data_IF_203669573086
#
_entry.id   IF_203669573086
#
_cell.length_a   1.000
_cell.length_b   1.000
_cell.length_c   1.000
_cell.angle_alpha   90.00
_cell.angle_beta   90.00
_cell.angle_gamma   90.00
#
_symmetry.space_group_name_H-M   'P 1'
#
loop_
_entity.id
_entity.type
_entity.pdbx_description
1 polymer ?
#
# COMPACT_ATOMS: atom_id res chain seq x y z
N UNK A 1 28.03 -5.84 -15.58
CA UNK A 1 28.02 -7.69 -15.98
C UNK A 1 26.79 -8.75 -15.46
N UNK A 2 25.43 -8.86 -15.49
CA UNK A 2 24.77 -9.32 -14.68
C UNK A 2 24.47 -10.95 -14.46
N UNK A 3 23.37 -10.92 -13.62
CA UNK A 3 23.59 -12.66 -13.37
C UNK A 3 22.32 -12.84 -14.42
N UNK A 4 23.16 -14.57 -14.89
CA UNK A 4 21.76 -14.34 -15.97
C UNK A 4 20.85 -15.85 -15.31
N UNK A 5 19.54 -15.72 -15.84
CA UNK A 5 18.55 -17.22 -15.66
C UNK A 5 19.71 -18.42 -15.36
N UNK A 6 19.43 -19.21 -14.72
CA UNK A 6 20.02 -20.56 -14.54
C UNK A 6 20.91 -20.61 -13.78
N UNK A 7 22.07 -18.88 -13.48
CA UNK A 7 23.35 -19.02 -12.63
C UNK A 7 22.94 -18.26 -11.41
N UNK A 8 21.85 -18.38 -11.21
CA UNK A 8 21.53 -17.51 -9.83
C UNK A 8 21.80 -18.38 -8.59
N UNK A 9 20.76 -19.42 -8.00
CA UNK A 9 20.92 -19.97 -6.86
C UNK A 9 20.65 -21.92 -7.17
N UNK A 10 21.57 -22.27 -6.39
CA UNK A 10 20.98 -23.82 -6.34
C UNK A 10 19.87 -24.41 -5.68
N UNK A 11 18.59 -24.01 -5.98
CA UNK A 11 17.62 -24.66 -4.74
C UNK A 11 16.99 -26.45 -5.74
N UNK A 12 16.76 -27.22 -4.82
CA UNK A 12 16.48 -28.34 -5.07
C UNK A 12 15.18 -28.90 -4.48
N UNK A 13 13.99 -30.03 -4.64
CA UNK A 13 13.35 -29.94 -4.28
C UNK A 13 12.02 -28.97 -3.86
N UNK A 14 11.69 -28.06 -4.73
CA UNK A 14 11.10 -27.04 -4.50
C UNK A 14 9.53 -27.15 -5.61
N UNK A 15 8.40 -27.64 -4.95
CA UNK A 15 7.65 -27.81 -5.94
C UNK A 15 6.64 -26.87 -5.63
N UNK A 16 5.84 -25.82 -7.00
CA UNK A 16 5.13 -24.60 -6.98
C UNK A 16 3.83 -24.88 -7.52
N UNK A 17 2.91 -24.59 -7.35
CA UNK A 17 1.68 -24.46 -8.20
C UNK A 17 0.91 -23.42 -8.19
N UNK A 18 0.66 -23.31 -9.25
CA UNK A 18 -0.19 -21.98 -9.83
C UNK A 18 -1.40 -22.19 -10.74
N UNK A 19 -2.41 -21.47 -10.71
CA UNK A 19 -3.51 -21.52 -11.48
C UNK A 19 -2.96 -20.92 -12.58
N UNK A 20 -4.22 -20.94 -14.01
CA UNK A 20 -4.18 -20.36 -15.05
C UNK A 20 -5.08 -18.75 -14.53
N UNK A 21 -4.28 -17.36 -15.30
CA UNK A 21 -4.99 -16.26 -14.80
C UNK A 21 -6.71 -16.36 -14.77
N UNK A 22 -6.82 -16.64 -16.20
CA UNK A 22 -8.20 -16.70 -16.60
C UNK A 22 -9.24 -17.56 -15.66
N UNK A 23 -8.84 -18.39 -14.49
CA UNK A 23 -9.43 -19.60 -13.52
C UNK A 23 -9.34 -18.69 -12.60
N UNK A 24 -8.33 -17.56 -12.51
CA UNK A 24 -8.48 -16.79 -11.05
C UNK A 24 -9.78 -15.19 -11.20
N UNK A 25 -10.13 -15.29 -10.25
CA UNK A 25 -10.91 -13.70 -9.83
C UNK A 25 -9.59 -12.37 -9.54
N UNK A 26 -9.94 -11.55 -10.47
CA UNK A 26 -8.97 -10.54 -10.29
C UNK A 26 -8.74 -9.90 -9.22
N UNK A 27 -9.89 -9.96 -8.22
CA UNK A 27 -9.73 -9.59 -6.48
C UNK A 27 -10.06 -10.27 -5.58
N UNK A 28 -9.78 -11.12 -5.78
CA UNK A 28 -10.27 -12.41 -4.54
C UNK A 28 -10.41 -11.87 -3.18
N UNK A 29 -11.57 -12.09 -2.17
CA UNK A 29 -11.34 -11.31 -0.69
C UNK A 29 -11.23 -9.87 -0.36
N UNK A 30 -11.29 -9.10 -1.04
CA UNK A 30 -11.22 -8.41 -1.18
C UNK A 30 -11.51 -6.77 0.27
N UNK A 31 -12.49 -7.02 0.16
CA UNK A 31 -13.22 -6.82 1.79
C UNK A 31 -12.89 -7.72 3.35
N UNK A 32 -12.68 -8.99 3.15
CA UNK A 32 -12.25 -9.58 3.92
C UNK A 32 -10.70 -9.88 4.87
N UNK A 33 -10.21 -9.65 3.26
CA UNK A 33 -8.83 -9.96 3.46
C UNK A 33 -7.71 -8.44 2.94
N UNK A 34 -8.45 -7.88 1.98
CA UNK A 34 -7.40 -6.73 1.63
C UNK A 34 -7.83 -5.60 3.14
N UNK A 35 -8.93 -5.39 3.55
CA UNK A 35 -9.19 -4.39 3.96
C UNK A 35 -8.75 -4.56 6.03
N UNK A 36 -8.54 -5.65 6.15
CA UNK A 36 -8.03 -5.51 7.43
C UNK A 36 -6.66 -5.81 7.71
N UNK A 37 -5.94 -6.16 5.97
CA UNK A 37 -4.55 -6.12 6.09
C UNK A 37 -3.86 -4.66 5.71
N UNK A 38 -4.94 -3.92 5.16
CA UNK A 38 -4.70 -2.78 4.73
C UNK A 38 -4.85 -1.95 6.46
N UNK A 39 -5.40 -2.13 7.00
CA UNK A 39 -6.04 -1.82 8.20
C UNK A 39 -4.77 -1.88 9.31
N UNK A 40 -4.57 -3.04 9.49
CA UNK A 40 -2.78 -3.68 10.46
C UNK A 40 -2.01 -2.79 9.74
N UNK A 41 -2.12 -2.39 8.49
CA UNK A 41 -0.55 -1.59 7.93
C UNK A 41 -0.62 -0.18 8.31
N UNK A 42 -1.49 0.37 8.20
CA UNK A 42 -1.98 1.81 8.83
C UNK A 42 -1.77 1.61 9.99
N UNK A 43 -2.40 0.62 10.80
CA UNK A 43 -2.46 1.10 12.32
C UNK A 43 -0.74 0.83 12.86
N UNK A 44 0.30 0.22 12.10
CA UNK A 44 1.63 0.00 12.49
C UNK A 44 2.00 1.45 12.30
N UNK A 45 1.91 1.89 11.25
CA UNK A 45 2.29 3.32 10.00
C UNK A 45 2.14 4.51 11.56
N UNK A 46 0.60 4.44 12.45
CA UNK A 46 -0.07 5.48 12.94
C UNK A 46 1.03 5.22 14.02
N UNK A 47 0.54 4.17 14.67
CA UNK A 47 1.68 4.25 16.40
C UNK A 47 2.99 4.40 16.20
N UNK A 48 3.74 4.22 15.38
CA UNK A 48 5.41 4.63 15.43
C UNK A 48 5.23 6.21 15.19
N UNK A 49 4.47 6.98 14.60
CA UNK A 49 4.34 8.14 14.61
C UNK A 49 3.98 9.33 15.75
N UNK A 50 2.81 8.50 16.46
CA UNK A 50 2.65 8.96 18.18
C UNK A 50 3.55 8.93 18.60
N UNK A 51 4.36 7.49 19.03
CA UNK A 51 5.57 7.44 19.80
C UNK A 51 6.37 7.79 19.47
N UNK A 52 6.99 8.53 18.28
CA UNK A 52 7.79 9.42 17.92
C UNK A 52 7.50 10.85 17.65
N UNK A 53 6.20 11.30 17.88
CA UNK A 53 5.50 12.65 18.35
C UNK A 53 5.57 12.72 19.84
N UNK A 54 5.27 11.89 20.78
CA UNK A 54 5.07 11.74 22.09
C UNK A 54 6.73 12.02 22.62
N UNK A 55 8.13 11.40 22.12
CA UNK A 55 8.91 11.11 22.58
C UNK A 55 9.37 12.89 22.17
N UNK A 56 9.37 13.69 20.90
CA UNK A 56 9.59 14.41 20.50
C UNK A 56 8.55 15.69 21.43
N UNK A 57 7.69 15.74 21.44
CA UNK A 57 6.91 16.81 22.53
C UNK A 57 7.68 16.55 23.89
N UNK A 58 7.71 15.72 24.53
CA UNK A 58 8.31 15.52 25.83
C UNK A 58 9.67 14.86 26.50
N UNK A 59 10.48 15.31 24.95
CA UNK A 59 11.92 14.80 25.04
C UNK A 59 12.83 15.93 25.53
N UNK A 60 13.99 15.97 27.04
CA UNK A 60 14.61 16.37 27.48
C UNK A 60 15.77 16.52 26.74
N UNK A 61 15.95 17.68 25.78
CA UNK A 61 16.92 17.82 24.54
C UNK A 61 18.26 17.58 25.08
N UNK A 62 18.62 17.28 26.71
CA UNK A 62 19.94 17.12 27.20
C UNK A 62 20.33 15.40 27.59
N UNK A 63 19.71 14.80 27.01
CA UNK A 63 20.16 13.12 27.31
C UNK A 63 20.55 12.68 25.84
N UNK A 64 21.47 11.80 25.96
CA UNK A 64 22.80 11.22 25.00
C UNK A 64 21.29 10.00 24.42
N UNK A 65 20.12 9.42 24.94
CA UNK A 65 19.44 8.69 24.49
C UNK A 65 18.78 9.50 23.51
N UNK A 66 18.21 10.76 23.61
CA UNK A 66 17.33 11.26 22.60
C UNK A 66 18.33 11.49 21.29
N UNK A 67 19.32 11.87 21.53
CA UNK A 67 20.08 11.98 20.36
C UNK A 67 20.50 10.98 19.56
N UNK A 68 20.60 9.56 20.02
CA UNK A 68 20.77 8.27 19.46
C UNK A 68 18.95 7.46 18.61
N UNK A 69 18.27 8.20 19.56
CA UNK A 69 16.82 8.16 19.05
C UNK A 69 17.02 8.94 17.61
N UNK A 70 17.03 10.18 17.61
CA UNK A 70 17.01 11.20 16.38
C UNK A 70 17.66 10.18 15.13
N UNK A 71 19.40 10.12 15.40
CA UNK A 71 20.35 9.69 14.23
C UNK A 71 19.50 8.30 14.03
N UNK A 72 18.87 7.28 14.52
CA UNK A 72 18.61 5.97 14.22
C UNK A 72 16.73 6.46 13.97
N UNK A 73 16.29 6.68 14.40
CA UNK A 73 14.83 7.02 14.52
C UNK A 73 13.78 7.35 13.35
N UNK A 74 14.46 8.82 13.37
CA UNK A 74 14.74 9.56 12.18
C UNK A 74 14.57 8.80 10.79
N UNK A 75 15.31 7.94 10.60
CA UNK A 75 15.76 7.09 9.25
C UNK A 75 14.74 6.01 8.75
N UNK A 76 14.32 5.43 10.31
CA UNK A 76 13.64 4.45 9.98
C UNK A 76 12.14 4.85 10.10
N UNK A 77 11.68 6.09 10.48
CA UNK A 77 10.79 6.67 10.56
C UNK A 77 10.06 7.08 9.29
N UNK A 78 11.11 8.02 8.53
CA UNK A 78 11.05 8.17 7.13
C UNK A 78 10.84 7.32 6.09
N UNK A 79 11.62 5.73 6.19
CA UNK A 79 11.61 4.99 5.10
C UNK A 79 10.10 4.69 5.21
N UNK A 80 9.75 4.25 6.66
CA UNK A 80 8.18 4.24 6.87
C UNK A 80 7.00 4.79 6.31
N UNK A 81 7.31 6.42 6.87
CA UNK A 81 6.34 7.48 6.28
C UNK A 81 6.02 7.29 5.03
N UNK A 82 7.13 7.03 3.97
CA UNK A 82 6.95 6.87 2.65
C UNK A 82 6.07 5.82 2.08
N UNK A 83 5.99 4.78 2.84
CA UNK A 83 5.09 3.69 2.70
C UNK A 83 3.73 4.18 2.40
N UNK A 84 3.30 4.75 3.87
CA UNK A 84 1.95 5.08 4.75
C UNK A 84 1.41 6.34 3.38
N UNK A 85 2.33 7.00 3.12
CA UNK A 85 1.98 8.33 2.13
C UNK A 85 1.41 7.87 1.20
N UNK A 86 1.99 6.95 0.31
CA UNK A 86 1.66 6.35 -0.86
C UNK A 86 0.88 5.34 -0.84
N UNK A 87 0.10 4.82 0.52
CA UNK A 87 -1.27 4.05 0.45
C UNK A 87 -2.39 5.06 0.80
N UNK A 88 -2.03 6.12 0.95
CA UNK A 88 -3.40 7.39 1.37
C UNK A 88 -3.40 8.24 -0.16
N UNK A 89 -2.72 8.08 -0.88
CA UNK A 89 -2.26 8.41 -2.17
C UNK A 89 -2.85 7.60 -3.47
N UNK A 90 -2.80 6.63 -3.06
CA UNK A 90 -3.42 5.60 -3.76
C UNK A 90 -5.26 5.30 -3.57
N UNK A 91 -5.42 5.20 -2.32
CA UNK A 91 -6.88 5.18 -1.58
C UNK A 91 -7.43 6.59 -2.13
N UNK A 92 -6.93 8.29 -2.36
CA UNK A 92 -7.37 9.19 -2.69
C UNK A 92 -8.02 9.09 -4.05
N UNK A 93 -6.68 8.55 -4.64
CA UNK A 93 -7.12 8.31 -6.32
C UNK A 93 -8.16 7.51 -6.68
N UNK A 94 -8.15 6.24 -5.97
CA UNK A 94 -9.42 5.20 -6.23
C UNK A 94 -10.71 6.50 -5.82
N UNK A 95 -10.66 7.16 -5.05
CA UNK A 95 -12.04 7.82 -4.73
C UNK A 95 -12.24 8.80 -5.31
N UNK A 96 -11.19 9.50 -5.88
CA UNK A 96 -11.72 10.32 -7.01
C UNK A 96 -12.19 9.98 -8.51
N UNK A 97 -11.50 8.70 -8.77
CA UNK A 97 -11.60 7.77 -9.74
C UNK A 97 -13.03 7.56 -9.68
N UNK A 98 -13.14 6.49 -8.64
CA UNK A 98 -14.87 5.95 -8.54
C UNK A 98 -15.87 6.88 -8.55
N UNK A 99 -15.61 7.86 -7.71
CA UNK A 99 -16.75 8.90 -7.61
C UNK A 99 -17.18 9.47 -9.21
N UNK A 100 -15.97 9.87 -10.15
CA UNK A 100 -16.15 10.25 -11.42
C UNK A 100 -16.92 9.75 -12.11
N UNK A 101 -16.25 8.48 -12.20
CA UNK A 101 -17.12 7.34 -12.92
C UNK A 101 -18.20 6.87 -12.78
N UNK A 102 -18.51 6.94 -11.44
CA UNK A 102 -19.71 6.94 -10.56
C UNK A 102 -21.06 7.49 -11.52
N UNK A 103 -20.56 8.63 -11.64
CA UNK A 103 -21.13 10.23 -12.25
C UNK A 103 -21.72 10.01 -13.45
N UNK A 104 -20.34 9.75 -14.03
CA UNK A 104 -20.20 9.29 -16.00
C UNK A 104 -21.17 8.28 -16.11
N UNK A 105 -21.12 7.48 -15.46
CA UNK A 105 -22.07 6.12 -15.52
C UNK A 105 -23.57 6.61 -15.49
N UNK A 106 -23.89 7.61 -14.49
CA UNK A 106 -25.23 8.22 -14.48
C UNK A 106 -25.95 8.72 -15.56
N UNK A 107 -24.92 9.42 -16.76
CA UNK A 107 -25.28 9.80 -17.61
C UNK A 107 -25.69 8.55 -19.06
N UNK A 108 -26.81 9.37 -19.49
CA UNK A 108 -26.99 8.73 -20.80
C UNK A 108 -26.31 8.61 -22.12
N UNK A 109 -25.94 7.62 -22.54
CA UNK A 109 -25.12 7.23 -23.09
C UNK A 109 -25.59 7.84 -25.32
N UNK A 110 -25.50 8.08 -25.46
CA UNK A 110 -26.68 8.48 -26.79
C UNK A 110 -26.39 7.41 -27.70
N UNK A 111 -25.16 7.10 -28.21
CA UNK A 111 -24.86 6.21 -29.18
C UNK A 111 -25.93 4.64 -28.77
N UNK A 112 -26.40 4.73 -27.46
CA UNK A 112 -27.43 3.33 -27.24
C UNK A 112 -28.58 3.31 -28.44
N UNK A 113 -29.08 4.69 -28.62
CA UNK A 113 -30.70 5.14 -29.45
C UNK A 113 -30.14 5.20 -30.70
N UNK A 114 -29.33 5.50 -31.31
CA UNK A 114 -29.43 5.62 -32.51
C UNK A 114 -29.98 4.69 -33.78
N UNK A 115 -30.08 3.63 -33.33
CA UNK A 115 -30.55 2.18 -34.07
C UNK A 115 -31.67 1.68 -33.53
N UNK A 116 -32.55 2.43 -32.77
CA UNK A 116 -33.86 2.13 -32.06
C UNK A 116 -35.44 2.32 -33.28
N UNK A 117 -35.03 2.23 -34.06
CA UNK A 117 -35.51 3.01 -35.11
C UNK A 117 -36.33 2.19 -36.10
#
# INVERSE_FOLDING_TARGET
>A
MGREFRNLTRMRHVISYRLSPFEQRAFPKYLSKGIPKVLRRTRECILTFVVFYLIYTWGEPGQRAFQKYLSKGIPKVLRRTRECILTFVVFYLIYTWGNQEFERSRRKNPAMYENDK
#
